data_IF_383796919600
#
_entry.id   IF_383796919600
#
_cell.length_a   1.000
_cell.length_b   1.000
_cell.length_c   1.000
_cell.angle_alpha   90.00
_cell.angle_beta   90.00
_cell.angle_gamma   90.00
#
_symmetry.space_group_name_H-M   'P 1'
#
loop_
_entity.id
_entity.type
_entity.pdbx_description
1 polymer ?
#
# COMPACT_ATOMS: atom_id res chain seq x y z
N UNK A 1 -5.36 -19.80 4.20
CA UNK A 1 -4.41 -19.79 5.07
C UNK A 1 -5.24 -18.91 6.32
N UNK A 2 -4.86 -19.50 7.44
CA UNK A 2 -5.52 -18.85 8.87
C UNK A 2 -4.92 -17.28 8.98
N UNK A 3 -5.31 -16.40 9.48
CA UNK A 3 -5.02 -15.20 9.62
C UNK A 3 -4.64 -15.42 11.24
N UNK A 4 -3.59 -15.40 11.66
CA UNK A 4 -3.57 -15.02 13.29
C UNK A 4 -4.39 -14.00 13.83
N UNK A 5 -4.72 -14.44 15.40
CA UNK A 5 -5.77 -13.71 15.63
C UNK A 5 -4.82 -11.75 16.24
N UNK A 6 -3.58 -12.10 15.59
CA UNK A 6 -2.69 -10.56 16.30
C UNK A 6 -3.04 -9.78 14.82
N UNK A 7 -2.91 -10.60 13.75
CA UNK A 7 -2.48 -9.97 12.03
C UNK A 7 -4.32 -9.11 11.94
N UNK A 8 -5.23 -9.74 12.40
CA UNK A 8 -6.91 -9.02 12.35
C UNK A 8 -6.63 -8.17 13.45
N UNK A 9 -6.30 -7.81 14.33
CA UNK A 9 -5.87 -6.72 15.00
C UNK A 9 -5.73 -5.27 14.69
N UNK A 10 -4.41 -5.46 13.80
CA UNK A 10 -3.69 -4.43 13.80
C UNK A 10 -5.03 -3.67 12.36
N UNK A 11 -5.35 -4.65 11.33
CA UNK A 11 -5.98 -4.27 10.23
C UNK A 11 -6.97 -3.38 10.25
N UNK A 12 -7.77 -3.63 11.99
CA UNK A 12 -8.88 -2.70 12.31
C UNK A 12 -8.73 -1.03 12.87
N UNK A 13 -7.68 -1.36 13.01
CA UNK A 13 -6.82 0.28 13.56
C UNK A 13 -6.39 1.16 11.84
N UNK A 14 -7.09 2.49 12.36
CA UNK A 14 -6.32 3.49 11.81
C UNK A 14 -4.76 3.78 11.47
N UNK A 15 -4.13 4.29 10.72
CA UNK A 15 -2.46 4.76 10.88
C UNK A 15 -2.63 5.60 11.86
N UNK A 16 -3.05 6.56 12.10
CA UNK A 16 -3.44 7.22 13.15
C UNK A 16 -3.36 6.58 14.95
N UNK A 17 -3.90 5.52 14.75
CA UNK A 17 -3.82 4.35 16.11
C UNK A 17 -2.53 3.59 16.20
N UNK A 18 -2.20 3.27 15.23
CA UNK A 18 -1.33 2.72 14.71
C UNK A 18 0.64 3.15 15.47
N UNK A 19 -0.10 4.52 15.01
CA UNK A 19 1.71 5.15 15.34
C UNK A 19 1.70 6.09 16.41
N UNK A 20 -0.10 5.82 17.20
CA UNK A 20 0.43 6.59 18.28
C UNK A 20 0.49 8.06 17.66
N UNK A 21 0.09 8.86 16.90
CA UNK A 21 0.31 10.28 16.26
C UNK A 21 -1.02 10.67 15.64
N UNK A 22 -1.49 11.45 15.74
CA UNK A 22 -2.61 12.48 15.16
C UNK A 22 -2.05 13.48 14.78
N UNK A 23 -2.51 13.62 13.71
CA UNK A 23 -2.15 14.95 12.51
C UNK A 23 -3.20 15.71 13.10
N UNK A 24 -2.56 17.68 12.92
CA UNK A 24 -3.47 18.22 13.46
C UNK A 24 -4.04 18.94 12.19
N UNK A 25 -5.45 19.17 12.75
CA UNK A 25 -6.44 19.58 11.57
C UNK A 25 -5.63 20.80 11.16
N UNK A 26 -6.01 21.11 9.67
CA UNK A 26 -5.20 22.29 9.17
C UNK A 26 -6.68 22.65 8.79
N UNK A 27 -6.76 24.38 9.14
CA UNK A 27 -7.80 24.96 9.09
C UNK A 27 -8.14 25.38 7.51
N UNK A 28 -6.77 25.37 6.46
CA UNK A 28 -6.79 25.25 5.26
C UNK A 28 -5.36 24.47 4.66
N UNK A 29 -5.72 23.46 4.29
CA UNK A 29 -4.88 22.28 3.44
C UNK A 29 -4.23 22.53 2.12
N UNK A 30 -3.00 23.09 2.66
CA UNK A 30 -2.35 23.62 0.97
C UNK A 30 -2.76 22.78 -0.16
N UNK A 31 -2.92 21.65 -0.61
CA UNK A 31 -3.59 20.75 -1.54
C UNK A 31 -4.44 19.76 -1.07
N UNK A 32 -5.00 19.56 -1.95
CA UNK A 32 -6.03 18.05 -1.86
C UNK A 32 -5.40 16.91 -1.68
N UNK A 33 -4.32 16.46 -1.98
CA UNK A 33 -3.44 15.47 -1.54
C UNK A 33 -3.05 15.43 -0.25
N UNK A 34 -2.53 16.73 -0.21
CA UNK A 34 -2.59 16.87 1.75
C UNK A 34 -3.70 16.19 2.09
N UNK A 35 -4.62 16.94 1.99
CA UNK A 35 -5.94 16.36 2.86
C UNK A 35 -6.37 15.06 2.82
N UNK A 36 -6.31 14.64 1.44
CA UNK A 36 -6.30 13.44 1.64
C UNK A 36 -5.87 12.55 2.63
N UNK A 37 -4.24 12.56 2.16
CA UNK A 37 -3.72 11.98 3.14
C UNK A 37 -4.12 12.02 4.75
N UNK A 38 -4.43 13.12 5.54
CA UNK A 38 -4.85 13.13 6.36
C UNK A 38 -6.34 12.47 6.58
N UNK A 39 -7.11 12.90 5.81
CA UNK A 39 -8.57 12.10 5.61
C UNK A 39 -8.37 10.05 6.21
N UNK A 40 -7.41 10.00 5.27
CA UNK A 40 -7.21 8.41 4.92
C UNK A 40 -6.73 7.79 6.18
N UNK A 41 -5.44 8.58 6.53
CA UNK A 41 -4.88 8.03 7.74
C UNK A 41 -5.88 7.51 8.83
N UNK A 42 -7.19 8.22 9.45
CA UNK A 42 -7.94 8.17 10.23
C UNK A 42 -9.03 6.83 9.47
N UNK A 43 -8.55 6.51 8.57
CA UNK A 43 -10.04 5.11 8.09
C UNK A 43 -9.16 4.05 8.90
N UNK A 44 -9.97 3.16 9.27
CA UNK A 44 -8.87 1.70 9.89
C UNK A 44 -8.67 0.82 7.72
N UNK A 45 -7.17 0.28 8.31
CA UNK A 45 -6.67 -0.49 7.38
C UNK A 45 -7.18 -1.23 6.65
N UNK A 46 -8.41 -2.22 6.89
CA UNK A 46 -9.07 -2.99 6.36
C UNK A 46 -10.25 -2.46 5.80
N UNK A 47 -10.50 -1.15 5.64
CA UNK A 47 -11.73 -0.28 5.07
C UNK A 47 -10.71 0.91 3.87
N UNK A 48 -9.35 0.48 3.53
CA UNK A 48 -8.96 1.66 2.68
C UNK A 48 -9.28 0.78 1.44
N UNK A 49 -9.56 1.60 0.26
CA UNK A 49 -9.61 1.03 -1.55
C UNK A 49 -8.03 1.38 -2.06
N UNK A 50 -8.09 0.35 -2.46
CA UNK A 50 -7.13 0.07 -3.54
C UNK A 50 -6.56 1.90 -4.16
N UNK A 51 -7.42 2.71 -4.24
CA UNK A 51 -7.04 4.30 -4.27
C UNK A 51 -6.17 4.90 -2.87
N UNK A 52 -6.85 4.80 -2.04
CA UNK A 52 -6.04 5.56 -0.70
C UNK A 52 -5.04 4.47 -0.18
N UNK A 53 -4.72 3.04 -0.77
CA UNK A 53 -3.28 2.70 -0.40
C UNK A 53 -2.53 3.38 -1.14
N UNK A 54 -2.92 3.44 -2.48
CA UNK A 54 -2.16 3.75 -3.37
C UNK A 54 -1.61 5.12 -3.84
N UNK A 55 -2.65 5.86 -2.58
CA UNK A 55 -2.14 7.68 -2.24
C UNK A 55 -1.06 7.30 -1.58
N UNK A 56 -1.45 6.75 -0.19
CA UNK A 56 -0.44 6.65 0.99
C UNK A 56 0.70 5.93 0.97
N UNK A 57 0.49 5.05 0.02
CA UNK A 57 1.93 4.38 -0.34
C UNK A 57 2.72 5.72 -1.33
N UNK A 58 1.92 6.26 -2.31
CA UNK A 58 3.02 6.77 -3.12
C UNK A 58 3.41 8.31 -2.45
N UNK A 59 2.75 8.16 -1.28
CA UNK A 59 3.42 9.29 -0.17
C UNK A 59 4.33 9.07 0.73
N UNK A 60 4.68 7.79 0.63
CA UNK A 60 5.83 7.49 1.96
C UNK A 60 5.21 7.17 2.84
N UNK A 61 3.92 7.62 3.48
CA UNK A 61 2.91 7.24 4.20
C UNK A 61 2.62 5.80 4.99
N UNK A 62 3.23 5.32 6.39
CA UNK A 62 2.29 4.54 7.28
C UNK A 62 2.73 2.98 6.33
N UNK A 63 4.25 2.79 5.61
CA UNK A 63 4.27 2.00 4.50
C UNK A 63 4.54 0.25 5.22
N UNK A 64 5.01 0.85 6.92
CA UNK A 64 5.14 -0.55 7.48
C UNK A 64 3.90 -1.21 7.71
N UNK A 65 2.54 -0.70 7.96
CA UNK A 65 1.62 -1.51 8.29
C UNK A 65 0.58 -1.47 6.50
N UNK A 66 0.74 -0.46 6.10
CA UNK A 66 0.10 -1.00 4.30
C UNK A 66 0.74 -2.00 3.39
N UNK A 67 1.96 -2.10 3.16
CA UNK A 67 2.74 -2.81 2.41
C UNK A 67 2.75 -4.52 2.60
N UNK A 68 2.43 -4.67 3.76
CA UNK A 68 1.55 -6.44 4.33
C UNK A 68 0.69 -6.12 3.87
N UNK A 69 -0.33 -5.43 4.12
CA UNK A 69 -1.69 -5.28 3.60
C UNK A 69 -2.09 -5.62 1.97
N UNK A 70 -1.35 -4.71 1.50
CA UNK A 70 -1.51 -4.34 0.00
C UNK A 70 -0.37 -5.49 -0.57
N UNK A 71 0.41 -6.38 -0.66
CA UNK A 71 1.15 -7.23 -0.86
C UNK A 71 -0.20 -8.39 -0.77
N UNK A 72 -1.00 -8.79 -0.01
CA UNK A 72 -2.26 -9.57 0.19
C UNK A 72 -3.07 -8.98 -0.70
N UNK A 73 -3.64 -8.28 -0.78
CA UNK A 73 -4.48 -7.54 -2.13
C UNK A 73 -4.18 -7.58 -3.40
N UNK A 74 -2.81 -7.58 -3.55
CA UNK A 74 -2.17 -8.19 -4.85
C UNK A 74 -2.04 -9.63 -5.19
N UNK A 75 -2.08 -10.02 -3.99
CA UNK A 75 -2.02 -11.87 -4.39
C UNK A 75 -3.23 -12.64 -4.59
N UNK A 76 -4.30 -11.69 -4.74
CA UNK A 76 -5.66 -11.61 -4.94
C UNK A 76 -5.65 -11.48 -6.60
N UNK A 77 -5.40 -10.15 -6.67
CA UNK A 77 -5.35 -10.13 -8.56
C UNK A 77 -4.01 -8.86 -8.28
N UNK A 78 -3.36 -9.15 -9.30
CA UNK A 78 -1.88 -8.28 -9.47
C UNK A 78 -2.18 -7.19 -9.87
N UNK A 79 -3.12 -7.30 -10.99
CA UNK A 79 -3.67 -5.78 -11.98
C UNK A 79 -4.44 -5.09 -10.63
N UNK A 80 -5.09 -5.62 -9.94
CA UNK A 80 -5.73 -4.45 -8.80
C UNK A 80 -5.27 -2.80 -8.33
N UNK A 81 -6.64 -2.43 -9.26
CA UNK A 81 -6.81 -1.04 -10.08
C UNK A 81 -6.67 0.41 -8.93
N UNK A 82 -6.39 1.06 -8.66
CA UNK A 82 -5.99 1.84 -7.71
C UNK A 82 -6.53 3.52 -7.69
N UNK A 83 -7.42 4.04 -9.07
CA UNK A 83 -8.12 4.75 -9.77
C UNK A 83 -7.56 5.36 -11.18
N UNK A 84 -6.45 4.54 -11.20
CA UNK A 84 -5.90 5.49 -12.68
C UNK A 84 -5.85 3.95 -14.11
N UNK A 85 -5.46 2.79 -13.47
CA UNK A 85 -5.17 1.94 -14.75
C UNK A 85 -4.86 0.52 -14.12
N UNK A 86 -5.32 -0.13 -14.70
CA UNK A 86 -5.36 -1.78 -13.80
C UNK A 86 -3.63 -2.01 -13.72
N UNK A 87 -3.44 -2.70 -12.34
CA UNK A 87 -2.07 -2.82 -12.00
C UNK A 87 -1.49 -1.09 -11.59
N UNK A 88 -1.38 -0.11 -11.99
CA UNK A 88 -1.15 1.42 -11.10
C UNK A 88 -0.84 0.60 -9.11
N UNK A 89 -1.40 0.14 -8.52
CA UNK A 89 -1.12 -0.52 -7.53
C UNK A 89 -0.02 -0.78 -7.24
N UNK A 90 0.32 -2.00 -7.68
CA UNK A 90 1.61 -2.71 -8.15
C UNK A 90 2.62 -1.64 -8.38
N UNK A 91 2.67 -1.10 -9.35
CA UNK A 91 3.72 -0.24 -9.96
C UNK A 91 3.62 1.00 -8.90
N UNK A 92 2.83 1.91 -8.44
CA UNK A 92 3.00 2.27 -6.81
C UNK A 92 3.65 1.73 -6.01
N UNK A 93 3.69 0.32 -5.60
CA UNK A 93 4.43 -0.48 -4.38
C UNK A 93 5.62 -0.62 -4.53
N UNK A 94 6.24 -1.25 -6.35
CA UNK A 94 7.45 -1.55 -6.21
C UNK A 94 8.43 -0.32 -6.34
N UNK A 95 7.77 1.29 -6.54
CA UNK A 95 8.20 2.77 -6.76
C UNK A 95 8.33 3.26 -5.38
N UNK A 96 8.25 2.39 -4.29
CA UNK A 96 8.42 2.92 -3.23
C UNK A 96 10.22 3.42 -2.45
N UNK A 97 10.89 4.00 -1.20
CA UNK A 97 11.86 4.02 -0.68
C UNK A 97 12.73 2.63 -0.93
N UNK A 98 14.33 2.42 -1.64
CA UNK A 98 14.86 1.01 -1.88
C UNK A 98 14.52 0.97 -0.20
N UNK A 99 15.23 1.83 0.38
CA UNK A 99 14.91 1.44 2.40
C UNK A 99 14.21 0.55 2.94
N UNK A 100 12.94 0.85 2.65
CA UNK A 100 11.86 -0.09 3.17
C UNK A 100 12.37 -1.63 2.47
N UNK A 101 12.66 -1.34 1.35
CA UNK A 101 12.88 -3.14 0.67
C UNK A 101 13.99 -3.52 1.51
N UNK A 102 15.06 -2.80 1.75
CA UNK A 102 16.34 -3.20 2.32
C UNK A 102 15.99 -3.74 3.51
N UNK A 103 15.27 -2.79 4.29
CA UNK A 103 14.88 -3.13 5.83
C UNK A 103 13.94 -4.28 5.51
N UNK A 104 12.87 -4.94 4.90
CA UNK A 104 11.83 -5.32 4.87
C UNK A 104 12.04 -7.15 3.83
N UNK A 105 13.01 -7.70 4.00
CA UNK A 105 13.43 -8.46 2.88
C UNK A 105 12.21 -9.34 2.57
N UNK A 106 11.78 -9.94 3.88
CA UNK A 106 10.65 -11.33 3.71
C UNK A 106 9.28 -10.56 2.95
N UNK A 107 9.06 -9.38 2.92
CA UNK A 107 8.14 -8.33 2.48
C UNK A 107 8.72 -8.04 0.74
N UNK A 108 10.08 -7.97 0.73
CA UNK A 108 10.77 -7.99 -0.44
C UNK A 108 10.34 -9.18 -1.54
N UNK A 109 10.76 -10.64 -0.90
CA UNK A 109 10.35 -11.63 -1.46
C UNK A 109 8.96 -12.33 -1.84
N UNK A 110 8.07 -11.85 -0.78
CA UNK A 110 7.03 -12.06 -1.06
C UNK A 110 6.63 -11.31 -2.34
N UNK A 111 6.89 -10.03 -2.30
CA UNK A 111 6.34 -9.66 -3.67
C UNK A 111 7.07 -9.77 -4.95
N UNK A 112 8.37 -10.56 -5.14
CA UNK A 112 8.82 -10.09 -5.95
C UNK A 112 8.43 -12.01 -6.43
N UNK A 113 8.11 -12.81 -5.23
CA UNK A 113 7.30 -13.84 -6.25
C UNK A 113 6.18 -13.77 -6.58
N UNK A 114 5.59 -12.97 -6.16
CA UNK A 114 4.30 -12.39 -7.13
C UNK A 114 3.88 -12.22 -8.28
N UNK A 115 4.95 -11.62 -8.58
CA UNK A 115 5.98 -10.52 -9.43
C UNK A 115 6.04 -11.38 -10.64
N UNK A 116 7.21 -12.48 -10.23
CA UNK A 116 7.25 -13.95 -11.30
C UNK A 116 6.14 -14.91 -11.45
N UNK A 117 5.34 -14.94 -11.01
CA UNK A 117 4.43 -15.79 -10.48
C UNK A 117 3.18 -15.03 -11.56
N UNK A 118 2.90 -13.48 -11.91
CA UNK A 118 2.26 -13.03 -12.77
C UNK A 118 3.22 -12.29 -14.11
N UNK A 119 4.03 -12.74 -13.87
CA UNK A 119 5.21 -12.13 -15.22
C UNK A 119 4.47 -12.04 -16.53
N UNK A 120 3.63 -12.95 -17.04
CA UNK A 120 2.45 -13.17 -18.13
C UNK A 120 1.52 -11.70 -18.09
N UNK A 121 1.09 -11.82 -17.43
CA UNK A 121 0.15 -10.69 -17.36
C UNK A 121 -0.04 -9.23 -16.97
N UNK A 122 1.44 -8.84 -15.99
CA UNK A 122 2.11 -7.99 -15.83
C UNK A 122 2.62 -7.13 -17.06
N UNK A 123 3.26 -8.12 -18.21
CA UNK A 123 4.03 -7.54 -19.45
C UNK A 123 2.47 -7.30 -20.31
N UNK A 124 1.52 -7.65 -20.73
CA UNK A 124 0.17 -7.93 -21.28
C UNK A 124 0.03 -6.41 -20.87
N UNK A 125 0.17 -5.96 -20.05
CA UNK A 125 -0.17 -4.45 -19.62
C UNK A 125 0.59 -3.00 -19.16
N UNK A 126 1.95 -3.54 -19.99
CA UNK A 126 3.30 -2.53 -19.98
C UNK A 126 3.36 -2.24 -18.95
N UNK A 127 3.14 -2.84 -17.72
CA UNK A 127 3.62 -1.75 -15.90
C UNK A 127 5.41 -1.45 -16.52
N UNK A 128 5.77 -0.50 -15.26
CA UNK A 128 6.77 -0.12 -15.72
C UNK A 128 6.77 -0.12 -14.21
N UNK A 129 7.33 -1.68 -13.74
CA UNK A 129 7.58 -2.15 -12.27
C UNK A 129 9.75 -1.36 -11.99
N UNK A 130 10.12 -1.20 -11.09
CA UNK A 130 11.17 -0.92 -10.97
C UNK A 130 11.69 -2.26 -10.15
N UNK A 131 12.81 -2.53 -10.72
CA UNK A 131 13.25 -3.55 -9.69
C UNK A 131 13.92 -3.55 -8.38
N UNK A 132 13.15 -4.96 -7.44
CA UNK A 132 12.95 -4.65 -6.43
C UNK A 132 14.33 -5.46 -5.82
#
# INVERSE_FOLDING_TARGET
MKKNKNELQFEQKSLEDLEGSKWPDLKEYPTNLIKRCHDYRKIPINRLTPEQLRTLIGQNIGLKYLIPVTIELLSKDILTEGDLYPGDLLERTTKIEDRFWTENLVLKEQLSKLIDLNSEKIRNKNLQLKSL
#
